data_IF_092451675039
#
_entry.id   IF_092451675039
#
_cell.length_a   1.000
_cell.length_b   1.000
_cell.length_c   1.000
_cell.angle_alpha   90.00
_cell.angle_beta   90.00
_cell.angle_gamma   90.00
#
_symmetry.space_group_name_H-M   'P 1'
#
loop_
_entity.id
_entity.type
_entity.pdbx_description
1 polymer ?
#
# COMPACT_ATOMS: atom_id res chain seq x y z
N UNK A 1 -6.72 -8.70 4.07
CA UNK A 1 -6.77 -7.10 4.82
C UNK A 1 -8.08 -6.71 5.69
N UNK A 2 -9.62 -7.30 5.18
CA UNK A 2 -10.70 -7.27 6.24
C UNK A 2 -10.25 -7.16 7.43
N UNK A 3 -10.05 -8.73 7.70
CA UNK A 3 -9.39 -8.48 9.24
C UNK A 3 -8.28 -8.13 9.91
N UNK A 4 -7.65 -7.34 9.28
CA UNK A 4 -6.43 -6.22 9.94
C UNK A 4 -7.30 -5.07 10.08
N UNK A 5 -8.40 -4.19 9.46
CA UNK A 5 -9.24 -3.04 9.84
C UNK A 5 -10.24 -3.21 10.70
N UNK A 6 -10.66 -5.11 10.92
CA UNK A 6 -11.76 -5.29 11.80
C UNK A 6 -10.77 -5.54 13.13
N UNK A 7 -9.89 -5.76 13.00
CA UNK A 7 -8.96 -5.99 14.19
C UNK A 7 -8.42 -4.70 14.93
N UNK A 8 -8.44 -3.74 14.25
CA UNK A 8 -7.80 -2.48 14.85
C UNK A 8 -8.88 -1.84 15.24
N UNK A 9 -10.46 -1.90 14.19
CA UNK A 9 -11.43 -1.04 15.04
C UNK A 9 -12.08 -1.96 15.96
N UNK A 10 -11.36 -3.33 16.83
CA UNK A 10 -11.96 -3.93 17.57
C UNK A 10 -10.99 -3.80 19.06
N UNK A 11 -9.38 -3.75 18.84
CA UNK A 11 -8.37 -3.59 19.22
C UNK A 11 -7.93 -2.53 19.86
N UNK A 12 -7.52 -1.56 19.00
CA UNK A 12 -7.07 -0.29 19.17
C UNK A 12 -7.87 0.61 18.91
N UNK A 13 -9.51 0.81 19.68
CA UNK A 13 -10.10 2.00 19.99
C UNK A 13 -9.43 3.38 21.22
N UNK A 14 -8.33 2.72 22.09
CA UNK A 14 -7.65 3.30 23.09
C UNK A 14 -6.61 3.88 21.96
N UNK A 15 -6.04 3.79 21.28
CA UNK A 15 -4.77 3.97 20.57
C UNK A 15 -5.64 5.61 19.66
N UNK A 16 -6.79 5.45 19.48
CA UNK A 16 -7.98 6.51 19.21
C UNK A 16 -7.65 7.88 19.48
N UNK A 17 -8.19 6.73 21.05
CA UNK A 17 -8.51 7.98 22.47
C UNK A 17 -7.56 8.31 22.80
N UNK A 18 -5.94 8.02 22.79
CA UNK A 18 -4.52 8.39 23.40
C UNK A 18 -4.10 9.62 22.43
N UNK A 19 -4.51 8.95 21.16
CA UNK A 19 -3.61 9.52 20.26
C UNK A 19 -4.37 10.91 20.05
N UNK A 20 -5.74 10.99 20.02
CA UNK A 20 -6.57 12.44 19.48
C UNK A 20 -6.11 13.05 20.97
N UNK A 21 -6.05 12.48 22.12
CA UNK A 21 -6.00 13.74 23.65
C UNK A 21 -4.38 14.00 23.48
N UNK A 22 -3.87 13.30 23.15
CA UNK A 22 -1.87 13.96 23.21
C UNK A 22 -1.57 14.97 21.66
N UNK A 23 -2.15 14.47 20.51
CA UNK A 23 -2.66 15.64 19.49
C UNK A 23 -3.20 17.02 20.36
N UNK A 24 -4.56 16.92 20.84
CA UNK A 24 -5.04 17.71 21.08
C UNK A 24 -4.25 18.70 22.06
N UNK A 25 -3.50 17.85 23.13
CA UNK A 25 -2.64 18.66 23.98
C UNK A 25 -1.83 19.50 22.89
N UNK A 26 -0.94 19.71 22.01
CA UNK A 26 -0.04 19.51 21.58
C UNK A 26 -0.51 20.85 20.15
N UNK A 27 -1.50 20.36 19.62
CA UNK A 27 -1.69 21.41 18.39
C UNK A 27 -2.96 21.69 18.80
N UNK A 28 -2.93 23.70 19.18
CA UNK A 28 -3.90 24.33 19.26
C UNK A 28 -4.84 24.23 18.09
N UNK A 29 -4.41 23.99 16.40
CA UNK A 29 -5.54 23.79 15.61
C UNK A 29 -6.66 22.72 16.13
N UNK A 30 -6.28 21.47 16.47
CA UNK A 30 -6.73 20.54 16.37
C UNK A 30 -8.32 20.66 18.12
N UNK A 31 -8.03 21.86 18.66
CA UNK A 31 -8.88 22.47 19.75
C UNK A 31 -10.12 23.45 18.68
N UNK A 32 -9.88 23.73 17.74
CA UNK A 32 -10.68 24.28 16.93
C UNK A 32 -11.59 23.45 15.63
N UNK A 33 -10.79 22.43 15.32
CA UNK A 33 -11.04 21.17 14.19
C UNK A 33 -10.87 19.90 14.74
N UNK A 34 -11.48 19.11 15.53
CA UNK A 34 -11.16 17.69 15.99
C UNK A 34 -10.81 16.81 14.92
N UNK A 35 -10.79 16.95 13.53
CA UNK A 35 -10.66 16.17 12.17
C UNK A 35 -9.29 16.61 12.19
N UNK A 36 -8.62 17.25 12.95
CA UNK A 36 -7.11 18.20 12.73
C UNK A 36 -6.11 17.02 12.61
N UNK A 37 -6.77 16.20 14.08
CA UNK A 37 -5.75 15.03 14.93
C UNK A 37 -5.38 13.82 13.50
N UNK A 38 -5.18 13.42 12.84
CA UNK A 38 -5.29 12.30 12.24
C UNK A 38 -4.59 11.76 12.51
N UNK A 39 -4.93 10.03 13.05
CA UNK A 39 -3.33 9.61 13.36
C UNK A 39 -3.10 8.34 12.06
N UNK A 40 -2.24 8.22 11.72
CA UNK A 40 -1.59 7.58 10.62
C UNK A 40 -0.97 6.26 11.45
N UNK A 41 -1.08 5.14 10.87
CA UNK A 41 -0.31 3.97 11.47
C UNK A 41 0.60 3.43 10.32
N UNK A 42 1.82 2.80 10.36
CA UNK A 42 2.40 1.72 9.22
C UNK A 42 2.56 0.37 9.83
N UNK A 43 1.54 -0.47 9.97
CA UNK A 43 1.87 -1.94 10.45
C UNK A 43 2.23 -2.50 9.34
N UNK A 44 3.58 -3.47 9.76
CA UNK A 44 4.36 -4.29 9.40
C UNK A 44 4.21 -5.33 9.88
N UNK A 45 3.61 -6.12 8.56
CA UNK A 45 3.42 -7.64 8.56
C UNK A 45 4.53 -8.75 8.66
N UNK A 46 4.49 -10.06 8.89
CA UNK A 46 5.00 -11.37 9.30
C UNK A 46 6.12 -11.30 8.01
N UNK A 47 5.54 -10.91 7.25
CA UNK A 47 6.10 -11.35 5.48
C UNK A 47 6.89 -10.28 5.24
N UNK A 48 6.95 -8.69 6.13
CA UNK A 48 7.78 -8.19 5.58
C UNK A 48 7.23 -6.80 4.39
N UNK A 49 5.94 -7.14 4.30
CA UNK A 49 5.05 -5.89 3.63
C UNK A 49 4.50 -4.83 4.67
N UNK A 50 3.65 -3.95 4.20
CA UNK A 50 3.53 -2.66 5.11
C UNK A 50 2.24 -2.04 4.50
N UNK A 51 1.60 -1.32 5.21
CA UNK A 51 0.36 -0.41 4.50
C UNK A 51 -0.11 0.45 5.21
N UNK A 52 -0.16 1.87 5.00
CA UNK A 52 -0.04 3.06 5.75
C UNK A 52 -2.14 2.84 5.90
N UNK A 53 -2.46 3.40 6.83
CA UNK A 53 -3.73 3.13 7.41
C UNK A 53 -3.78 4.14 8.03
N UNK A 54 -5.34 5.00 7.66
CA UNK A 54 -4.98 6.30 8.96
C UNK A 54 -6.80 6.17 9.68
N UNK A 55 -6.93 6.83 11.12
CA UNK A 55 -8.42 6.47 11.04
C UNK A 55 -9.36 7.78 10.78
N UNK A 56 -10.50 7.52 10.01
CA UNK A 56 -11.27 8.42 9.30
C UNK A 56 -11.98 9.08 10.47
N UNK A 57 -12.16 10.10 11.31
CA UNK A 57 -12.81 10.50 12.09
C UNK A 57 -14.34 10.94 11.73
N UNK A 58 -14.13 10.65 10.69
CA UNK A 58 -15.82 11.35 10.30
C UNK A 58 -16.43 10.06 10.16
N UNK A 59 -16.03 8.54 9.30
CA UNK A 59 -17.19 7.34 9.47
C UNK A 59 -16.51 6.72 10.70
N UNK A 60 -15.28 7.00 11.25
CA UNK A 60 -14.92 6.56 12.56
C UNK A 60 -14.48 5.03 12.68
N UNK A 61 -13.90 4.85 11.20
CA UNK A 61 -13.15 3.55 11.06
C UNK A 61 -11.64 3.58 10.65
N UNK A 62 -11.18 2.56 11.25
CA UNK A 62 -9.68 2.54 10.07
C UNK A 62 -9.87 2.65 8.56
N UNK A 63 -9.42 3.71 8.32
CA UNK A 63 -9.20 2.73 6.51
C UNK A 63 -7.46 3.14 5.96
N UNK A 64 -7.78 2.55 4.84
CA UNK A 64 -6.15 2.28 4.20
C UNK A 64 -6.06 3.67 2.98
N UNK A 65 -4.66 3.66 3.12
CA UNK A 65 -4.06 4.81 2.44
C UNK A 65 -4.14 3.68 1.32
N UNK A 66 -4.76 3.98 -0.12
CA UNK A 66 -4.87 3.36 -1.28
C UNK A 66 -3.60 3.11 -1.85
N UNK A 67 -2.43 3.77 -2.20
CA UNK A 67 -1.50 3.98 -2.73
C UNK A 67 -0.39 3.35 -1.48
N UNK A 68 -0.15 3.64 -0.49
CA UNK A 68 0.86 3.09 0.89
C UNK A 68 1.33 2.01 0.59
N UNK A 69 0.63 0.52 0.13
CA UNK A 69 0.49 -0.52 0.54
C UNK A 69 2.17 -0.73 -0.25
N UNK A 70 2.99 -1.58 0.71
CA UNK A 70 4.34 -2.13 0.11
C UNK A 70 4.44 -3.88 -0.20
N UNK A 71 5.31 -4.63 -0.77
CA UNK A 71 5.48 -6.17 -0.33
C UNK A 71 6.91 -5.78 -0.03
N UNK A 72 7.25 -6.79 0.74
CA UNK A 72 8.77 -7.29 1.39
C UNK A 72 10.09 -7.00 0.92
N UNK A 73 10.28 -6.49 -0.75
CA UNK A 73 10.95 -5.61 -1.42
C UNK A 73 10.37 -4.31 -1.51
N UNK A 74 9.82 -3.67 -0.86
CA UNK A 74 9.80 -2.44 -0.52
C UNK A 74 9.03 -1.58 -2.44
N UNK A 75 8.64 -2.63 -3.18
CA UNK A 75 7.45 -2.64 -4.41
C UNK A 75 6.25 -2.22 -3.89
N UNK A 76 5.73 -1.08 -4.86
CA UNK A 76 4.49 -0.97 -4.41
C UNK A 76 3.27 -2.19 -4.91
N UNK A 77 2.45 -2.29 -4.11
CA UNK A 77 1.44 -3.09 -4.50
C UNK A 77 0.17 -2.90 -5.80
N UNK A 78 0.28 -3.17 -7.01
CA UNK A 78 -1.30 -2.46 -7.50
C UNK A 78 -2.40 -2.71 -7.37
N UNK A 79 -3.36 -1.82 -7.25
CA UNK A 79 -4.91 -2.23 -6.98
C UNK A 79 -5.60 -1.81 -8.58
N UNK A 80 -5.16 -1.25 -9.17
CA UNK A 80 -5.66 -0.55 -10.70
C UNK A 80 -4.22 -0.80 -11.24
N UNK A 81 -5.17 -0.83 -12.86
CA UNK A 81 -3.96 -1.13 -13.66
C UNK A 81 -3.28 -0.02 -14.22
N UNK A 82 -3.86 1.56 -13.47
CA UNK A 82 -2.53 2.67 -13.66
C UNK A 82 -1.31 2.33 -12.68
N UNK A 83 -1.78 1.67 -11.73
CA UNK A 83 -0.75 1.73 -10.58
C UNK A 83 0.20 0.70 -10.54
N UNK A 84 0.01 0.06 -12.10
CA UNK A 84 1.67 -0.88 -12.07
C UNK A 84 2.42 0.06 -13.16
N UNK A 85 2.11 1.55 -13.55
CA UNK A 85 3.33 2.24 -13.87
C UNK A 85 3.40 3.38 -13.29
N UNK A 86 2.22 4.17 -12.20
CA UNK A 86 2.09 5.42 -11.75
C UNK A 86 2.05 6.54 -12.77
N UNK A 87 1.30 6.03 -13.72
CA UNK A 87 1.25 6.86 -14.93
C UNK A 87 1.85 6.96 -15.58
N UNK A 88 3.49 6.90 -15.74
CA UNK A 88 4.11 6.42 -16.78
C UNK A 88 5.41 5.54 -16.73
N UNK A 89 6.26 5.35 -16.17
CA UNK A 89 7.01 4.38 -15.97
C UNK A 89 7.48 3.99 -14.36
N UNK A 90 7.35 2.69 -13.84
CA UNK A 90 7.55 2.07 -12.31
C UNK A 90 8.79 0.79 -12.82
N UNK A 91 9.57 0.61 -11.89
CA UNK A 91 10.41 -1.05 -11.67
C UNK A 91 10.11 -1.17 -10.26
N UNK A 92 10.26 -2.63 -10.48
CA UNK A 92 9.92 -3.32 -9.75
C UNK A 92 10.79 -3.97 -9.34
N UNK A 93 11.46 -4.50 -8.19
CA UNK A 93 12.75 -5.44 -8.17
C UNK A 93 12.44 -6.98 -7.06
N UNK A 94 12.51 -8.02 -7.44
CA UNK A 94 12.22 -9.11 -6.63
C UNK A 94 13.42 -9.71 -6.43
N UNK A 95 14.51 -9.19 -6.10
CA UNK A 95 15.76 -9.54 -5.69
C UNK A 95 15.65 -10.21 -4.31
N UNK A 96 15.72 -11.90 -4.43
CA UNK A 96 16.22 -12.59 -3.20
C UNK A 96 14.69 -13.13 -2.73
N UNK A 97 14.89 -13.68 -1.33
CA UNK A 97 13.52 -14.09 -0.83
C UNK A 97 12.67 -12.79 -0.54
N UNK A 98 11.22 -13.23 -0.31
CA UNK A 98 10.77 -14.25 -0.86
C UNK A 98 10.44 -14.13 -2.74
N UNK A 99 10.41 -15.38 -3.38
CA UNK A 99 10.04 -15.70 -4.04
C UNK A 99 8.41 -15.53 -4.58
N UNK A 100 7.56 -15.14 -3.43
CA UNK A 100 5.98 -15.32 -3.23
C UNK A 100 5.86 -13.98 -3.89
N UNK A 101 6.40 -12.78 -3.41
CA UNK A 101 5.87 -11.61 -3.98
C UNK A 101 6.16 -11.59 -5.49
N UNK A 102 7.16 -12.28 -6.00
CA UNK A 102 6.91 -12.04 -7.79
C UNK A 102 5.99 -12.78 -8.48
N UNK A 103 5.51 -13.68 -7.66
CA UNK A 103 4.26 -14.86 -8.14
C UNK A 103 2.90 -13.83 -7.75
N UNK A 104 2.98 -13.38 -7.08
CA UNK A 104 1.96 -12.50 -5.88
C UNK A 104 1.81 -11.20 -7.24
N UNK A 105 2.70 -10.20 -7.69
CA UNK A 105 2.64 -8.87 -8.59
C UNK A 105 2.76 -10.09 -10.18
N UNK A 106 2.80 -11.20 -10.48
CA UNK A 106 2.30 -11.94 -12.25
C UNK A 106 0.89 -12.15 -11.83
N UNK A 107 0.61 -12.78 -10.89
CA UNK A 107 -0.97 -12.89 -10.65
C UNK A 107 -1.50 -12.39 -10.84
N UNK A 108 -1.66 -11.06 -10.43
CA UNK A 108 -2.23 -9.73 -10.58
C UNK A 108 -1.98 -9.16 -11.95
N UNK A 109 -0.74 -9.08 -12.22
CA UNK A 109 -0.98 -8.73 -13.66
C UNK A 109 -1.57 -9.19 -14.81
N UNK A 110 -1.31 -10.92 -14.36
CA UNK A 110 -2.11 -11.36 -15.45
C UNK A 110 -3.77 -11.62 -15.25
N UNK A 111 -4.02 -11.20 -14.29
CA UNK A 111 -5.77 -11.06 -13.85
C UNK A 111 -6.43 -9.86 -14.40
N UNK A 112 -5.62 -8.83 -14.47
CA UNK A 112 -5.75 -7.39 -15.21
C UNK A 112 -4.89 -7.43 -16.77
N UNK A 113 -4.65 -8.67 -17.11
CA UNK A 113 -4.67 -8.45 -18.68
C UNK A 113 -3.42 -7.59 -18.87
N UNK A 114 -2.84 -7.63 -18.17
CA UNK A 114 -1.71 -6.73 -18.59
C UNK A 114 -0.31 -7.61 -18.91
N UNK A 115 0.35 -7.11 -20.34
CA UNK A 115 1.11 -8.08 -20.57
C UNK A 115 2.12 -7.95 -20.31
N UNK A 116 2.83 -9.31 -20.02
CA UNK A 116 4.70 -9.34 -19.97
C UNK A 116 5.17 -9.86 -20.61
N UNK A 117 6.39 -9.30 -20.98
CA UNK A 117 7.44 -9.49 -22.12
C UNK A 117 8.86 -9.74 -21.73
N UNK A 118 9.52 -10.26 -22.58
CA UNK A 118 10.91 -10.53 -21.84
C UNK A 118 11.36 -11.66 -21.07
N UNK A 119 12.20 -12.35 -21.17
CA UNK A 119 12.93 -13.89 -19.86
C UNK A 119 12.67 -13.03 -18.66
N UNK A 120 12.43 -13.80 -17.99
CA UNK A 120 12.24 -14.07 -16.52
C UNK A 120 13.79 -14.45 -16.54
N UNK A 121 14.31 -13.62 -16.15
CA UNK A 121 15.79 -13.59 -15.95
C UNK A 121 16.57 -14.00 -14.32
N UNK A 122 17.64 -14.54 -14.09
CA UNK A 122 17.79 -14.30 -12.63
C UNK A 122 17.72 -13.20 -11.83
N UNK A 123 17.89 -12.00 -12.83
CA UNK A 123 17.85 -10.91 -12.06
C UNK A 123 15.65 -10.60 -12.31
N UNK A 124 15.17 -10.29 -11.22
CA UNK A 124 13.53 -10.23 -11.12
C UNK A 124 13.44 -8.51 -11.30
N UNK A 125 13.65 -7.77 -12.24
CA UNK A 125 13.58 -6.59 -12.42
C UNK A 125 12.60 -6.48 -13.28
N UNK A 126 11.33 -6.08 -13.21
CA UNK A 126 10.43 -5.75 -14.09
C UNK A 126 10.03 -4.14 -14.07
N UNK A 127 10.15 -3.59 -15.30
CA UNK A 127 9.95 -2.52 -15.33
C UNK A 127 8.01 -1.89 -16.09
N UNK A 128 7.47 -1.52 -15.93
CA UNK A 128 6.20 -1.71 -16.12
C UNK A 128 5.66 -0.20 -16.95
N UNK A 129 5.44 0.23 -18.19
CA UNK A 129 4.86 1.63 -18.31
C UNK A 129 3.57 1.37 -19.26
N UNK A 130 2.93 2.80 -18.83
CA UNK A 130 1.59 2.56 -19.50
C UNK A 130 1.59 4.39 -20.54
N UNK A 131 1.40 4.06 -21.88
CA UNK A 131 1.32 4.99 -22.66
C UNK A 131 0.05 5.13 -23.32
N UNK A 132 -0.81 6.11 -23.33
CA UNK A 132 -2.11 6.08 -23.80
C UNK A 132 -3.50 5.25 -23.22
N UNK A 133 -3.01 4.95 -22.08
CA UNK A 133 -4.12 4.10 -21.32
C UNK A 133 -3.58 2.88 -21.04
N UNK A 134 -3.20 2.03 -22.09
CA UNK A 134 -2.43 0.61 -22.61
C UNK A 134 -0.68 0.84 -21.09
N UNK A 135 -1.17 -0.44 -20.49
CA UNK A 135 0.13 -0.95 -19.33
C UNK A 135 0.63 -1.89 -19.75
N UNK A 136 2.01 -2.05 -19.97
CA UNK A 136 2.84 -3.03 -19.85
C UNK A 136 3.91 -3.01 -19.46
N UNK A 137 4.34 -4.46 -18.94
CA UNK A 137 5.64 -4.48 -18.32
C UNK A 137 6.67 -5.46 -19.01
N UNK A 138 7.80 -5.49 -18.94
CA UNK A 138 8.71 -5.84 -19.44
C UNK A 138 9.79 -6.47 -18.35
N UNK A 139 10.44 -8.08 -18.44
CA UNK A 139 11.38 -8.30 -17.72
C UNK A 139 12.68 -7.81 -18.07
N UNK A 140 13.96 -7.04 -17.24
CA UNK A 140 14.88 -6.95 -17.76
C UNK A 140 15.96 -8.38 -16.76
#
# INVERSE_FOLDING_TARGET
MNNLLDDMDYRWPALIAGGNSVLRVLNPYTWLKSDGAQVTVEPGFSDGSSMEIFYNVKTKRWEEDSNSAKDAHNNSIPRSNEDFAKGGYREYEFNGPPATDLQNFLIEAQRRGIPLTGPLGPSFRIGCASANGITTCQAR
#
